data_IF_808202322046
#
_entry.id   IF_808202322046
#
_cell.length_a   1.000
_cell.length_b   1.000
_cell.length_c   1.000
_cell.angle_alpha   90.00
_cell.angle_beta   90.00
_cell.angle_gamma   90.00
#
_symmetry.space_group_name_H-M   'P 1'
#
loop_
_entity.id
_entity.type
_entity.pdbx_description
1 polymer ?
#
# COMPACT_ATOMS: atom_id res chain seq x y z
N UNK A 1 8.37 12.40 -0.36
CA UNK A 1 6.98 12.05 0.40
C UNK A 1 6.38 11.28 -0.51
N UNK A 2 6.32 11.23 -1.46
CA UNK A 2 4.84 10.55 -2.16
C UNK A 2 6.13 8.54 -2.13
N UNK A 3 6.92 8.15 -1.91
CA UNK A 3 7.74 6.98 -2.05
C UNK A 3 7.58 6.82 -0.93
N UNK A 4 7.38 7.24 0.59
CA UNK A 4 7.22 6.77 2.05
C UNK A 4 5.95 6.35 2.21
N UNK A 5 4.92 6.97 1.72
CA UNK A 5 3.58 7.10 1.69
C UNK A 5 3.14 6.23 1.13
N UNK A 6 3.66 5.42 -0.13
CA UNK A 6 3.32 4.23 -1.21
C UNK A 6 3.63 3.12 -0.20
N UNK A 7 4.57 3.01 0.95
CA UNK A 7 4.93 2.27 2.08
C UNK A 7 3.96 2.26 3.15
N UNK A 8 2.91 2.65 3.19
CA UNK A 8 2.40 2.77 4.06
C UNK A 8 0.74 1.67 3.72
N UNK A 9 1.02 1.38 2.52
CA UNK A 9 -0.02 -0.02 2.12
C UNK A 9 0.33 -1.26 2.88
N UNK A 10 1.71 -1.96 2.52
CA UNK A 10 1.99 -3.02 2.73
C UNK A 10 2.28 -2.99 4.14
N UNK A 11 2.96 -1.36 5.03
CA UNK A 11 2.96 -1.64 6.58
C UNK A 11 1.88 -1.61 6.92
N UNK A 12 0.49 -1.24 6.43
CA UNK A 12 -0.62 -1.57 7.44
C UNK A 12 -1.27 -3.15 6.66
N UNK A 13 -1.14 -3.56 5.50
CA UNK A 13 -1.02 -5.09 5.59
C UNK A 13 -0.47 -5.72 6.61
N UNK A 14 0.45 -5.46 6.88
CA UNK A 14 1.49 -6.40 8.10
C UNK A 14 1.14 -6.64 9.38
N UNK A 15 0.72 -5.21 9.58
CA UNK A 15 0.27 -4.93 11.12
C UNK A 15 -1.22 -5.59 11.17
N UNK A 16 -2.34 -5.03 10.20
CA UNK A 16 -3.19 -6.14 9.99
C UNK A 16 -3.18 -7.63 10.22
N UNK A 17 -2.13 -7.97 9.78
CA UNK A 17 -2.02 -9.66 9.90
C UNK A 17 -1.34 -9.81 10.75
N UNK A 18 -0.70 -9.02 12.26
CA UNK A 18 -0.37 -9.48 13.29
C UNK A 18 1.23 -9.69 13.42
N UNK A 19 2.13 -9.20 11.93
CA UNK A 19 3.30 -9.08 11.49
C UNK A 19 3.96 -7.89 12.47
N UNK A 20 5.42 -7.88 13.01
CA UNK A 20 5.95 -6.12 12.98
C UNK A 20 6.19 -6.09 11.30
N UNK A 21 5.71 -5.01 11.30
CA UNK A 21 4.99 -4.24 10.31
C UNK A 21 6.61 -3.92 9.69
N UNK A 22 7.04 -3.36 10.18
CA UNK A 22 8.52 -2.54 9.89
C UNK A 22 9.56 -3.44 9.15
N UNK A 23 9.91 -4.72 10.49
CA UNK A 23 10.77 -5.56 10.02
C UNK A 23 10.26 -6.68 8.33
N UNK A 24 8.91 -6.60 8.45
CA UNK A 24 8.70 -7.45 7.48
C UNK A 24 7.96 -7.12 6.48
N UNK A 25 8.09 -5.81 6.36
CA UNK A 25 8.32 -4.90 4.98
C UNK A 25 9.68 -4.65 4.35
N UNK A 26 10.66 -4.53 5.24
CA UNK A 26 12.17 -4.64 5.09
C UNK A 26 12.25 -6.07 4.26
N UNK A 27 12.35 -6.57 5.07
CA UNK A 27 12.65 -7.83 4.35
C UNK A 27 11.91 -8.85 3.05
N UNK A 28 10.67 -7.82 2.60
CA UNK A 28 9.87 -8.37 1.69
C UNK A 28 10.21 -7.73 1.07
N UNK A 29 10.96 -6.17 1.04
CA UNK A 29 11.53 -5.04 -0.05
C UNK A 29 13.03 -5.68 -0.65
N UNK A 30 13.76 -6.39 0.56
CA UNK A 30 15.13 -6.99 0.46
C UNK A 30 15.18 -7.84 -0.77
N UNK A 31 14.14 -9.14 -0.54
CA UNK A 31 13.62 -10.12 -1.10
C UNK A 31 13.41 -9.67 -2.80
N UNK A 32 12.33 -8.45 -2.56
CA UNK A 32 11.97 -8.31 -3.78
C UNK A 32 13.35 -7.32 -5.31
N UNK A 33 14.14 -6.93 -4.50
CA UNK A 33 15.06 -6.28 -4.80
C UNK A 33 16.55 -7.42 -5.22
N UNK A 34 16.37 -8.20 -4.82
CA UNK A 34 17.89 -9.30 -4.67
C UNK A 34 16.82 -10.19 -5.70
N UNK A 35 15.80 -10.55 -5.79
CA UNK A 35 15.15 -11.67 -6.74
C UNK A 35 14.93 -11.18 -7.96
N UNK A 36 14.75 -9.31 -8.51
CA UNK A 36 14.27 -8.27 -9.08
C UNK A 36 13.04 -9.13 -9.52
N UNK A 37 11.94 -9.41 -8.67
CA UNK A 37 10.72 -10.26 -9.12
C UNK A 37 9.61 -8.75 -8.21
N UNK A 38 8.79 -8.31 -9.31
CA UNK A 38 7.13 -7.87 -8.56
C UNK A 38 6.52 -8.21 -8.27
N UNK A 39 6.28 -9.48 -7.95
CA UNK A 39 5.45 -10.34 -7.48
C UNK A 39 5.49 -11.09 -6.13
N UNK A 40 6.44 -10.13 -5.22
CA UNK A 40 6.71 -10.99 -4.00
C UNK A 40 5.63 -9.48 -2.95
N UNK A 41 4.84 -10.20 -2.23
CA UNK A 41 4.28 -9.19 -1.33
C UNK A 41 3.85 -9.61 0.20
N UNK A 42 3.09 -9.05 0.19
CA UNK A 42 2.64 -9.57 2.27
C UNK A 42 1.95 -10.79 2.22
N UNK A 43 2.04 -11.51 2.61
CA UNK A 43 1.32 -12.81 3.12
C UNK A 43 0.37 -12.56 4.19
N UNK A 44 -0.84 -12.45 4.09
CA UNK A 44 -1.97 -11.91 5.14
C UNK A 44 -2.61 -13.34 5.49
N UNK A 45 -2.26 -14.72 4.73
CA UNK A 45 -3.31 -15.60 4.80
C UNK A 45 -2.41 -16.26 6.02
N UNK A 46 -1.28 -16.21 6.02
CA UNK A 46 -0.23 -16.64 7.02
C UNK A 46 0.19 -18.45 6.55
N UNK A 47 0.48 -18.40 4.76
CA UNK A 47 0.71 -19.82 4.31
C UNK A 47 2.06 -20.10 3.80
N UNK A 48 3.03 -18.78 3.95
CA UNK A 48 4.04 -18.87 4.26
C UNK A 48 4.64 -18.68 2.75
N UNK A 49 3.80 -18.56 1.85
CA UNK A 49 3.77 -17.65 0.07
C UNK A 49 3.87 -16.58 0.17
N UNK A 50 5.32 -15.95 -0.36
CA UNK A 50 5.13 -14.55 -0.58
C UNK A 50 5.00 -13.91 -1.85
N UNK A 51 4.83 -15.29 -2.63
CA UNK A 51 4.45 -14.77 -4.67
C UNK A 51 3.13 -14.83 -4.27
N UNK A 52 2.52 -13.41 -4.50
CA UNK A 52 1.38 -13.15 -4.64
C UNK A 52 0.82 -13.71 -5.85
N UNK A 53 1.28 -14.24 -6.79
CA UNK A 53 0.94 -15.04 -8.41
C UNK A 53 0.46 -16.28 -7.83
N UNK A 54 1.56 -17.09 -6.97
CA UNK A 54 1.23 -18.45 -6.57
C UNK A 54 0.01 -18.47 -5.33
N UNK A 55 0.05 -17.36 -4.77
CA UNK A 55 -0.60 -17.73 -3.69
C UNK A 55 -2.66 -17.04 -4.32
N UNK A 56 -2.39 -16.59 -5.59
CA UNK A 56 -3.46 -16.61 -6.65
C UNK A 56 -4.22 -15.07 -6.75
N UNK A 57 -3.30 -14.33 -5.55
CA UNK A 57 -3.90 -13.08 -5.38
C UNK A 57 -3.65 -11.94 -6.48
N UNK A 58 -4.41 -10.88 -7.91
CA UNK A 58 -4.61 -10.40 -8.42
C UNK A 58 -5.26 -9.05 -8.76
N UNK A 59 -4.69 -8.22 -8.34
CA UNK A 59 -5.46 -6.80 -8.81
C UNK A 59 -5.63 -6.44 -10.49
N UNK A 60 -6.53 -5.61 -10.69
CA UNK A 60 -6.41 -5.13 -12.55
C UNK A 60 -5.52 -3.92 -12.08
N UNK A 61 -4.64 -3.57 -13.27
CA UNK A 61 -3.91 -2.54 -13.29
C UNK A 61 -4.71 -1.25 -13.68
N UNK A 62 -6.00 -1.38 -14.43
CA UNK A 62 -6.92 -0.57 -14.34
C UNK A 62 -7.54 0.02 -12.62
N UNK A 63 -7.57 -0.96 -11.96
CA UNK A 63 -8.09 -0.54 -10.36
C UNK A 63 -6.90 0.33 -10.05
N UNK A 64 -5.84 -0.53 -9.75
CA UNK A 64 -4.46 0.23 -9.22
C UNK A 64 -4.16 1.49 -9.66
N UNK A 65 -3.96 1.75 -11.27
CA UNK A 65 -3.92 3.32 -11.21
C UNK A 65 -5.04 4.20 -11.22
N UNK A 66 -6.32 3.75 -10.57
CA UNK A 66 -7.06 4.50 -10.60
C UNK A 66 -7.30 5.07 -9.30
N UNK A 67 -7.08 3.93 -8.33
CA UNK A 67 -6.81 4.15 -6.77
C UNK A 67 -5.63 5.19 -6.65
N UNK A 68 -4.66 5.03 -7.25
CA UNK A 68 -4.09 6.29 -6.96
C UNK A 68 -4.21 7.44 -7.79
N UNK A 69 -4.37 7.32 -8.60
CA UNK A 69 -4.95 9.01 -9.69
C UNK A 69 -6.17 9.63 -8.29
N UNK A 70 -7.14 8.77 -7.49
CA UNK A 70 -8.11 9.00 -6.33
C UNK A 70 -7.18 9.68 -5.87
N UNK A 71 -6.65 8.82 -5.02
CA UNK A 71 -5.87 9.23 -4.16
C UNK A 71 -5.18 10.64 -3.76
N UNK A 72 -4.09 11.26 -5.33
CA UNK A 72 -3.80 12.10 -5.52
C UNK A 72 -5.13 13.15 -5.79
N UNK A 73 -5.92 12.94 -6.43
CA UNK A 73 -7.11 13.88 -6.79
C UNK A 73 -7.90 14.79 -5.42
N UNK A 74 -7.82 13.14 -4.47
CA UNK A 74 -8.05 14.19 -3.20
C UNK A 74 -7.56 14.92 -2.48
N UNK A 75 -6.23 14.66 -2.29
CA UNK A 75 -5.09 15.35 -1.96
C UNK A 75 -5.52 16.79 -2.25
N UNK A 76 -5.70 16.63 -3.53
CA UNK A 76 -4.93 17.81 -3.92
C UNK A 76 -6.79 18.72 -4.00
N UNK A 77 -7.65 18.47 -3.85
CA UNK A 77 -9.07 18.79 -3.47
C UNK A 77 -8.92 19.63 -2.14
N UNK A 78 -8.56 18.86 -1.00
CA UNK A 78 -8.30 19.09 0.30
C UNK A 78 -7.12 20.29 0.49
N UNK A 79 -5.99 20.47 -0.49
CA UNK A 79 -5.05 21.33 -0.76
C UNK A 79 -5.80 22.72 -1.31
N UNK A 80 -6.59 22.80 -1.49
CA UNK A 80 -6.97 23.75 -2.34
C UNK A 80 -7.90 24.70 -1.45
N UNK A 81 -8.47 23.83 -0.54
CA UNK A 81 -9.68 24.44 0.54
C UNK A 81 -8.82 25.79 1.11
N UNK A 82 -9.27 26.83 0.82
CA UNK A 82 -8.28 28.08 1.61
C UNK A 82 -9.30 28.35 2.77
N UNK A 83 -10.40 28.17 2.90
CA UNK A 83 -11.69 28.83 4.10
C UNK A 83 -12.78 27.72 3.79
N UNK A 84 -12.48 26.85 5.87
CA UNK A 84 -13.73 26.35 6.02
C UNK A 84 -14.40 27.07 6.83
N UNK A 85 -15.54 27.25 6.78
CA UNK A 85 -17.01 27.78 7.32
C UNK A 85 -17.44 26.97 7.85
N UNK A 86 -17.44 26.74 9.19
CA UNK A 86 -18.41 26.15 10.04
C UNK A 86 -19.45 26.87 11.17
N UNK A 87 -20.94 26.49 10.38
CA UNK A 87 -22.24 27.18 11.04
C UNK A 87 -22.26 26.22 12.77
N UNK A 88 -21.75 26.93 14.21
CA UNK A 88 -21.85 26.05 14.75
C UNK A 88 -22.88 26.47 15.42
N UNK A 89 -24.55 25.40 15.81
CA UNK A 89 -25.42 25.72 16.66
C UNK A 89 -24.41 25.93 18.24
#
# INVERSE_FOLDING_TARGET
MLSLTLTQIPLTLAKNSGFDSINYVERVREIQINTNDSTIGIDCLETGEKNMKKSGIFESLSSKVSQLRMATNLVNMILKINVVISIAE
#
